data_IF_483320103851
#
_entry.id   IF_483320103851
#
_cell.length_a   1.000
_cell.length_b   1.000
_cell.length_c   1.000
_cell.angle_alpha   90.00
_cell.angle_beta   90.00
_cell.angle_gamma   90.00
#
_symmetry.space_group_name_H-M   'P 1'
#
loop_
_entity.id
_entity.type
_entity.pdbx_description
1 polymer ?
#
# COMPACT_ATOMS: atom_id res chain seq x y z
N UNK A 1 56.24 -40.46 -44.10
CA UNK A 1 55.23 -40.29 -44.30
C UNK A 1 53.99 -40.80 -43.58
N UNK A 2 53.64 -42.01 -43.29
CA UNK A 2 52.33 -42.26 -42.15
C UNK A 2 52.12 -41.79 -40.91
N UNK A 3 53.24 -41.26 -39.99
CA UNK A 3 53.33 -40.68 -38.96
C UNK A 3 52.58 -39.02 -38.97
N UNK A 4 53.28 -38.42 -39.53
CA UNK A 4 52.52 -37.23 -39.71
C UNK A 4 51.26 -37.00 -40.15
N UNK A 5 50.74 -37.91 -41.06
CA UNK A 5 49.13 -38.25 -41.41
C UNK A 5 48.48 -38.56 -40.11
N UNK A 6 48.96 -39.53 -39.10
CA UNK A 6 48.54 -39.51 -38.32
C UNK A 6 47.91 -38.96 -37.02
N UNK A 7 49.32 -37.76 -36.91
CA UNK A 7 49.26 -36.65 -35.70
C UNK A 7 48.29 -35.92 -36.40
N UNK A 8 48.17 -35.67 -37.98
CA UNK A 8 47.15 -34.41 -38.37
C UNK A 8 46.03 -34.68 -37.94
N UNK A 9 45.67 -36.51 -38.40
CA UNK A 9 44.26 -36.72 -38.13
C UNK A 9 43.55 -36.62 -36.67
N UNK A 10 44.26 -37.20 -35.52
CA UNK A 10 44.38 -36.86 -34.36
C UNK A 10 44.05 -35.56 -33.64
N UNK A 11 44.94 -34.51 -34.25
CA UNK A 11 44.56 -33.07 -33.85
C UNK A 11 43.36 -32.64 -34.53
N UNK A 12 42.70 -32.76 -36.02
CA UNK A 12 41.30 -33.07 -36.70
C UNK A 12 40.22 -33.15 -35.68
N UNK A 13 40.39 -34.90 -35.44
CA UNK A 13 39.80 -35.25 -34.23
C UNK A 13 39.45 -34.90 -32.56
N UNK A 14 40.44 -34.08 -32.29
CA UNK A 14 40.70 -33.30 -31.05
C UNK A 14 39.77 -31.83 -30.65
N UNK A 15 39.87 -31.40 -32.32
CA UNK A 15 39.57 -29.66 -32.55
C UNK A 15 37.89 -30.28 -32.60
N UNK A 16 37.91 -31.35 -33.14
CA UNK A 16 36.02 -31.25 -33.40
C UNK A 16 35.32 -31.58 -31.92
N UNK A 17 36.29 -32.85 -30.76
CA UNK A 17 35.56 -33.03 -30.41
C UNK A 17 35.50 -32.22 -29.37
N UNK A 18 36.22 -30.65 -28.87
CA UNK A 18 36.54 -29.81 -28.22
C UNK A 18 35.59 -28.56 -28.76
N UNK A 19 35.46 -28.60 -30.23
CA UNK A 19 34.47 -27.66 -30.83
C UNK A 19 32.80 -28.35 -30.43
N UNK A 20 32.78 -29.45 -30.18
CA UNK A 20 30.94 -30.15 -29.98
C UNK A 20 30.84 -30.19 -28.90
N UNK A 21 31.88 -30.16 -27.39
CA UNK A 21 32.10 -30.02 -26.42
C UNK A 21 31.32 -28.44 -25.69
N UNK A 22 32.05 -27.80 -26.59
CA UNK A 22 32.18 -26.42 -26.09
C UNK A 22 30.49 -26.07 -26.68
N UNK A 23 29.99 -26.25 -27.82
CA UNK A 23 29.00 -26.15 -28.36
C UNK A 23 27.84 -26.54 -27.58
N UNK A 24 28.09 -27.82 -27.06
CA UNK A 24 26.87 -28.52 -26.26
C UNK A 24 26.40 -27.77 -24.62
N UNK A 25 28.22 -27.11 -23.99
CA UNK A 25 27.82 -26.92 -22.79
C UNK A 25 27.28 -24.98 -22.91
N UNK A 26 27.61 -24.59 -24.27
CA UNK A 26 26.65 -23.30 -24.42
C UNK A 26 25.37 -23.46 -24.61
N UNK A 27 24.78 -24.55 -25.08
CA UNK A 27 23.28 -24.39 -25.50
C UNK A 27 23.11 -25.39 -23.76
N UNK A 28 23.42 -25.60 -22.86
CA UNK A 28 22.84 -26.16 -21.63
C UNK A 28 23.09 -24.83 -20.79
N UNK A 29 23.87 -23.94 -21.19
CA UNK A 29 23.79 -22.44 -20.29
C UNK A 29 22.76 -21.34 -21.35
N UNK A 30 22.50 -21.61 -22.53
CA UNK A 30 21.30 -21.04 -22.92
C UNK A 30 20.48 -21.50 -22.20
N UNK A 31 19.92 -23.47 -22.46
CA UNK A 31 18.51 -23.63 -21.74
C UNK A 31 18.59 -23.48 -20.29
N UNK A 32 19.86 -23.30 -19.58
CA UNK A 32 19.59 -22.83 -18.12
C UNK A 32 18.95 -21.35 -18.04
N UNK A 33 19.78 -20.30 -19.13
CA UNK A 33 19.19 -19.03 -18.91
C UNK A 33 17.75 -19.08 -18.79
N UNK A 34 17.36 -19.67 -20.12
CA UNK A 34 15.80 -19.52 -20.24
C UNK A 34 15.13 -20.59 -19.34
N UNK A 35 15.56 -21.39 -19.04
CA UNK A 35 14.49 -21.89 -17.99
C UNK A 35 14.36 -20.80 -16.93
N UNK A 36 15.99 -20.14 -16.30
CA UNK A 36 14.92 -19.42 -15.39
C UNK A 36 14.63 -17.97 -15.57
N UNK A 37 14.61 -17.65 -17.03
CA UNK A 37 13.92 -16.48 -17.11
C UNK A 37 12.67 -16.85 -17.15
N UNK A 38 12.00 -18.10 -17.52
CA UNK A 38 10.71 -18.63 -17.47
C UNK A 38 10.53 -18.77 -16.33
N UNK A 39 10.98 -19.55 -15.49
CA UNK A 39 10.91 -18.80 -13.92
C UNK A 39 10.57 -17.75 -13.37
N UNK A 40 11.51 -16.66 -13.18
CA UNK A 40 11.12 -15.19 -12.92
C UNK A 40 9.88 -14.56 -13.72
N UNK A 41 9.14 -15.04 -14.45
CA UNK A 41 7.99 -14.22 -15.25
C UNK A 41 6.77 -15.13 -14.69
N UNK A 42 7.21 -16.16 -13.85
CA UNK A 42 5.98 -16.59 -13.11
C UNK A 42 5.58 -16.45 -11.33
N UNK A 43 6.64 -15.30 -11.71
CA UNK A 43 6.24 -14.82 -10.17
C UNK A 43 5.58 -13.84 -9.87
N UNK A 44 4.85 -12.95 -10.71
CA UNK A 44 4.12 -11.93 -11.02
C UNK A 44 2.61 -12.10 -11.02
N UNK A 45 2.01 -12.90 -10.74
CA UNK A 45 0.85 -13.65 -10.80
C UNK A 45 0.40 -14.11 -9.91
N UNK A 46 0.32 -13.95 -8.73
CA UNK A 46 -0.07 -13.60 -7.01
C UNK A 46 -1.61 -14.12 -7.14
N UNK A 47 -1.75 -13.00 -7.63
CA UNK A 47 -3.24 -12.03 -7.46
C UNK A 47 -4.33 -11.86 -8.62
N UNK A 48 -5.39 -12.72 -8.48
CA UNK A 48 -6.84 -12.68 -9.28
C UNK A 48 -6.59 -11.23 -10.06
N UNK A 49 -6.78 -10.68 -10.83
CA UNK A 49 -6.90 -9.46 -12.13
C UNK A 49 -8.01 -8.30 -10.58
N UNK A 50 -8.83 -9.03 -10.65
CA UNK A 50 -9.81 -7.91 -9.42
C UNK A 50 -9.07 -7.16 -8.25
N UNK A 51 -8.25 -8.37 -8.13
CA UNK A 51 -7.09 -8.09 -6.46
C UNK A 51 -5.90 -7.17 -6.80
N UNK A 52 -5.54 -7.20 -8.50
CA UNK A 52 -4.69 -6.18 -8.59
C UNK A 52 -4.84 -4.92 -8.80
N UNK A 53 -4.28 -3.62 -8.11
CA UNK A 53 -4.38 -2.25 -8.27
C UNK A 53 -4.22 -1.82 -9.46
N UNK A 54 -5.10 -0.60 -9.55
CA UNK A 54 -4.95 0.59 -10.66
C UNK A 54 -2.97 0.45 -11.08
N UNK A 55 -2.37 1.16 -10.01
CA UNK A 55 -0.81 1.14 -9.78
C UNK A 55 -0.26 0.16 -10.44
N UNK A 56 -0.73 -1.01 -9.46
CA UNK A 56 -0.02 -2.20 -10.46
C UNK A 56 -0.28 -2.88 -11.85
N UNK A 57 -1.29 -2.48 -12.27
CA UNK A 57 -1.77 -3.05 -13.12
C UNK A 57 -1.15 -2.10 -14.53
N UNK A 58 -0.62 -0.85 -14.20
CA UNK A 58 -0.17 0.66 -15.01
C UNK A 58 1.52 0.48 -14.69
N UNK A 59 1.97 -0.04 -13.77
CA UNK A 59 3.50 0.01 -13.59
C UNK A 59 3.50 1.89 -13.19
N UNK A 60 2.64 1.59 -11.80
CA UNK A 60 2.66 3.02 -11.19
C UNK A 60 2.21 4.39 -12.07
N UNK A 61 1.96 4.30 -13.37
CA UNK A 61 1.34 5.44 -13.67
C UNK A 61 0.34 5.90 -13.68
N UNK A 62 -0.78 5.48 -13.49
CA UNK A 62 -2.04 5.99 -12.96
C UNK A 62 -2.04 5.88 -11.59
N UNK A 63 -3.54 6.32 -11.19
CA UNK A 63 -4.06 6.12 -9.65
C UNK A 63 -5.78 5.89 -9.79
N UNK A 64 -5.93 4.72 -8.64
CA UNK A 64 -7.38 4.47 -8.18
C UNK A 64 -8.32 5.60 -8.34
N UNK A 65 -9.48 4.91 -9.01
CA UNK A 65 -10.56 6.12 -8.83
C UNK A 65 -11.16 5.34 -7.99
N UNK A 66 -12.13 6.20 -7.61
CA UNK A 66 -13.43 6.07 -6.64
C UNK A 66 -13.84 4.27 -6.84
N UNK A 67 -14.04 4.21 -8.14
CA UNK A 67 -15.13 3.09 -8.76
C UNK A 67 -14.06 1.56 -8.04
N UNK A 68 -12.64 1.87 -8.66
CA UNK A 68 -11.61 1.29 -8.69
C UNK A 68 -11.24 0.60 -7.20
N UNK A 69 -11.65 1.70 -6.33
CA UNK A 69 -10.93 0.97 -4.77
C UNK A 69 -12.40 0.28 -4.32
N UNK A 70 -13.68 0.79 -5.08
CA UNK A 70 -14.76 0.09 -4.21
C UNK A 70 -15.51 -1.38 -4.92
N UNK A 71 -14.41 -1.80 -6.02
CA UNK A 71 -14.59 -3.02 -6.69
C UNK A 71 -13.31 -3.70 -6.04
N UNK A 72 -12.59 -3.10 -5.82
CA UNK A 72 -11.25 -3.76 -5.27
C UNK A 72 -12.04 -4.31 -3.93
N UNK A 73 -12.45 -3.40 -3.06
CA UNK A 73 -13.14 -3.83 -1.66
C UNK A 73 -14.07 -4.82 -1.73
N UNK A 74 -14.81 -4.83 -2.50
CA UNK A 74 -15.93 -5.50 -3.29
C UNK A 74 -15.71 -7.06 -3.44
N UNK A 75 -14.52 -7.54 -4.32
CA UNK A 75 -13.79 -8.27 -4.81
C UNK A 75 -12.89 -9.13 -3.26
N UNK A 76 -12.37 -8.25 -2.68
CA UNK A 76 -11.82 -9.08 -1.15
C UNK A 76 -12.91 -9.48 -0.17
N UNK A 77 -14.26 -8.96 -0.24
CA UNK A 77 -15.51 -9.25 0.65
C UNK A 77 -15.92 -10.78 0.78
N UNK A 78 -16.08 -11.24 -0.58
CA UNK A 78 -16.60 -13.14 -0.85
C UNK A 78 -15.63 -14.35 -0.35
N UNK A 79 -13.80 -13.18 -0.73
CA UNK A 79 -12.68 -14.14 -0.26
C UNK A 79 -12.60 -14.53 1.09
N UNK A 80 -12.85 -13.87 2.31
CA UNK A 80 -12.61 -14.14 3.55
C UNK A 80 -13.55 -13.75 4.46
N UNK A 81 -13.63 -14.06 5.99
CA UNK A 81 -14.45 -13.57 6.83
C UNK A 81 -14.02 -13.08 8.10
N UNK A 82 -12.79 -12.38 7.67
CA UNK A 82 -12.56 -11.83 8.47
C UNK A 82 -12.39 -9.89 8.36
N UNK A 83 -13.86 -10.07 7.31
CA UNK A 83 -13.62 -8.31 6.79
C UNK A 83 -15.07 -7.94 7.69
N UNK A 84 -15.39 -6.79 7.63
CA UNK A 84 -16.47 -6.12 7.74
C UNK A 84 -16.45 -4.79 6.85
N UNK A 85 -17.82 -4.78 5.96
CA UNK A 85 -17.49 -3.24 5.52
C UNK A 85 -18.62 -2.81 5.56
N UNK A 86 -18.23 -1.54 6.25
CA UNK A 86 -19.52 -0.30 6.58
C UNK A 86 -19.23 0.91 5.68
N UNK A 87 -19.75 1.82 6.06
CA UNK A 87 -19.47 2.85 5.15
C UNK A 87 -19.79 4.39 6.60
N UNK A 88 -18.59 5.11 6.68
CA UNK A 88 -18.90 6.01 7.67
C UNK A 88 -20.15 7.14 7.16
N UNK A 89 -20.41 7.72 5.96
CA UNK A 89 -21.09 8.50 5.44
C UNK A 89 -21.19 8.61 4.15
N UNK A 90 -21.74 9.54 3.57
CA UNK A 90 -21.58 10.54 2.19
C UNK A 90 -21.22 11.75 2.15
N UNK A 91 -20.51 11.66 0.71
CA UNK A 91 -20.09 12.57 0.06
C UNK A 91 -20.73 13.87 -0.36
N UNK A 92 -20.36 15.07 -0.39
CA UNK A 92 -21.56 16.08 -0.94
C UNK A 92 -22.31 15.42 -2.16
N UNK A 93 -21.76 15.01 -3.02
CA UNK A 93 -21.90 14.45 -4.21
C UNK A 93 -22.80 13.06 -4.60
N UNK A 94 -22.88 12.56 -3.05
CA UNK A 94 -23.72 11.33 -2.36
C UNK A 94 -22.81 10.02 -2.81
N UNK A 95 -21.22 10.11 -2.57
CA UNK A 95 -20.23 9.00 -3.15
C UNK A 95 -20.45 7.98 -1.63
N UNK A 96 -20.78 6.94 -1.17
CA UNK A 96 -20.63 6.27 0.19
C UNK A 96 -18.99 6.29 0.40
N UNK A 97 -18.36 6.86 1.29
CA UNK A 97 -17.34 6.35 2.03
C UNK A 97 -16.65 4.89 2.36
N UNK A 98 -16.26 4.31 2.47
CA UNK A 98 -15.76 2.84 2.74
C UNK A 98 -14.97 3.23 4.09
N UNK A 99 -15.32 2.44 4.52
CA UNK A 99 -14.51 1.49 6.47
C UNK A 99 -14.82 0.16 5.93
N UNK A 100 -13.68 -0.71 6.44
CA UNK A 100 -13.27 -1.63 6.41
C UNK A 100 -12.86 -2.04 7.99
N UNK A 101 -13.31 -2.71 8.40
CA UNK A 101 -12.90 -3.62 9.36
C UNK A 101 -12.53 -4.98 9.59
N UNK A 102 -11.14 -5.14 10.28
CA UNK A 102 -10.73 -6.44 9.69
C UNK A 102 -10.02 -7.15 10.78
N UNK A 103 -10.59 -8.08 11.72
CA UNK A 103 -10.14 -8.60 12.41
C UNK A 103 -10.11 -10.25 12.43
N UNK A 104 -9.56 -10.98 13.65
CA UNK A 104 -9.39 -12.01 13.76
C UNK A 104 -9.53 -12.83 15.16
N UNK A 105 -10.69 -13.27 15.24
CA UNK A 105 -12.28 -13.73 14.95
C UNK A 105 -12.63 -12.62 14.49
N UNK A 106 -13.38 -12.15 12.95
CA UNK A 106 -14.32 -10.97 12.85
C UNK A 106 -14.95 -10.26 13.81
N UNK A 107 -15.06 -9.08 13.85
CA UNK A 107 -15.88 -8.08 14.46
C UNK A 107 -16.52 -7.52 13.59
N UNK A 108 -18.19 -6.92 14.37
CA UNK A 108 -18.64 -6.13 12.88
C UNK A 108 -19.49 -5.11 13.40
N UNK A 109 -19.19 -4.93 15.10
CA UNK A 109 -19.90 -4.28 15.70
C UNK A 109 -18.94 -3.22 17.16
N UNK A 110 -18.79 -2.22 17.43
CA UNK A 110 -18.03 -1.93 18.48
C UNK A 110 -18.12 -2.62 19.81
N UNK A 111 -19.08 -3.25 19.94
CA UNK A 111 -19.47 -4.31 21.26
C UNK A 111 -18.72 -5.61 20.93
N UNK A 112 -18.70 -5.69 19.69
CA UNK A 112 -17.40 -6.93 19.70
C UNK A 112 -16.02 -6.61 19.82
N UNK A 113 -15.93 -5.36 19.32
CA UNK A 113 -14.56 -5.18 19.83
C UNK A 113 -13.86 -5.18 20.72
N UNK A 114 -14.87 -4.44 21.96
CA UNK A 114 -14.66 -4.15 22.93
C UNK A 114 -14.28 -5.62 23.68
N UNK A 115 -15.36 -6.42 23.54
CA UNK A 115 -15.57 -7.76 24.25
C UNK A 115 -14.41 -8.59 23.69
N UNK A 116 -13.66 -8.56 22.35
CA UNK A 116 -12.12 -8.89 21.86
C UNK A 116 -11.15 -8.85 22.77
N UNK A 117 -11.37 -6.99 23.52
CA UNK A 117 -9.85 -6.88 24.76
C UNK A 117 -9.17 -5.98 23.28
N UNK A 118 -8.90 -6.47 21.95
CA UNK A 118 -7.93 -5.95 21.35
C UNK A 118 -7.89 -4.46 21.15
N UNK A 119 -6.88 -3.50 20.72
CA UNK A 119 -7.00 -2.38 20.71
C UNK A 119 -7.16 -2.18 19.14
N UNK A 120 -7.86 -1.21 18.98
CA UNK A 120 -8.22 -0.83 17.63
C UNK A 120 -7.18 0.26 17.29
N UNK A 121 -7.09 0.27 15.85
CA UNK A 121 -5.89 1.17 15.12
C UNK A 121 -6.84 1.43 13.83
N UNK A 122 -7.21 2.78 13.77
CA UNK A 122 -7.91 3.85 12.84
C UNK A 122 -6.85 3.83 11.56
N UNK A 123 -7.17 3.68 10.53
CA UNK A 123 -5.85 4.24 9.21
C UNK A 123 -6.68 4.75 8.14
N UNK A 124 -6.43 5.86 7.54
CA UNK A 124 -7.09 6.73 6.64
C UNK A 124 -5.93 6.76 5.68
N UNK A 125 -6.63 6.94 4.08
CA UNK A 125 -5.77 7.74 2.72
C UNK A 125 -6.75 8.57 2.57
N UNK A 126 -6.01 9.64 1.64
CA UNK A 126 -6.75 10.22 0.57
C UNK A 126 -7.01 11.40 1.41
N UNK A 127 -6.85 11.63 2.03
CA UNK A 127 -7.60 12.99 2.52
C UNK A 127 -7.67 14.55 1.72
N UNK A 128 -6.58 14.14 1.07
CA UNK A 128 -6.22 15.15 0.18
C UNK A 128 -6.19 14.09 -1.21
N UNK A 129 -6.72 14.56 -2.18
CA UNK A 129 -7.32 13.46 -2.97
C UNK A 129 -5.91 13.36 -4.19
N UNK A 130 -4.86 14.13 -4.16
CA UNK A 130 -4.02 14.20 -5.00
C UNK A 130 -2.88 13.87 -4.21
N UNK A 131 -2.86 13.21 -2.96
CA UNK A 131 -1.47 12.29 -2.24
C UNK A 131 -2.34 10.74 -1.84
N UNK A 132 -1.96 10.12 -3.69
CA UNK A 132 -2.41 9.34 -3.90
C UNK A 132 -1.93 7.79 -2.87
N UNK A 133 -0.65 8.30 -2.01
CA UNK A 133 0.01 7.09 -2.19
C UNK A 133 -0.92 6.31 -0.93
N UNK A 134 -1.33 6.74 0.09
CA UNK A 134 -2.28 6.32 1.19
C UNK A 134 -3.25 5.48 0.79
N UNK A 135 -4.16 5.59 -0.23
CA UNK A 135 -5.26 4.90 -1.01
C UNK A 135 -4.79 3.60 -1.38
N UNK A 136 -3.61 3.80 -2.29
CA UNK A 136 -3.18 2.43 -2.94
C UNK A 136 -2.38 1.46 -2.14
N UNK A 137 -1.22 2.36 -1.12
CA UNK A 137 -0.88 1.25 0.04
C UNK A 137 -2.32 0.44 0.69
N UNK A 138 -2.97 1.28 1.00
CA UNK A 138 -4.43 0.50 2.08
C UNK A 138 -4.87 -0.26 1.37
N UNK A 139 -5.16 -0.69 -0.23
CA UNK A 139 -5.78 -1.86 -0.90
C UNK A 139 -4.57 -2.65 -0.78
N UNK A 140 -3.82 -2.62 -1.43
CA UNK A 140 -2.59 -3.64 -1.06
C UNK A 140 -2.08 -4.63 0.17
N UNK A 141 -2.45 -3.20 1.36
CA UNK A 141 -2.52 -4.27 2.09
C UNK A 141 -3.67 -4.32 3.00
N UNK A 142 -5.05 -4.17 2.85
CA UNK A 142 -6.13 -4.80 3.02
C UNK A 142 -5.74 -6.80 2.46
N UNK A 143 -5.75 -6.22 1.07
CA UNK A 143 -4.85 -7.90 0.50
C UNK A 143 -4.14 -8.62 1.44
N UNK A 144 -3.18 -8.25 1.51
CA UNK A 144 -2.13 -9.28 1.98
C UNK A 144 -2.36 -9.45 3.90
N UNK A 145 -3.42 -8.47 4.17
CA UNK A 145 -4.09 -8.74 5.87
C UNK A 145 -4.44 -10.05 5.34
N UNK A 146 -5.68 -9.87 4.35
CA UNK A 146 -7.13 -11.12 4.33
C UNK A 146 -6.82 -11.68 3.77
N UNK A 147 -5.61 -12.33 2.72
CA UNK A 147 -5.19 -13.31 1.83
C UNK A 147 -4.07 -13.44 1.52
N UNK A 148 -3.11 -12.74 2.46
CA UNK A 148 -1.36 -12.79 2.27
C UNK A 148 -0.91 -13.35 3.34
N UNK A 149 0.80 -12.83 3.74
CA UNK A 149 1.33 -13.59 4.85
C UNK A 149 0.99 -12.56 5.91
N UNK A 150 0.12 -11.55 5.66
CA UNK A 150 0.33 -10.32 6.74
C UNK A 150 -1.15 -10.79 7.38
N UNK A 151 -1.57 -11.96 7.80
CA UNK A 151 -3.17 -11.84 8.64
C UNK A 151 -2.36 -12.25 10.16
N UNK A 152 -0.81 -12.15 10.74
CA UNK A 152 -0.72 -11.90 11.75
C UNK A 152 -0.68 -10.25 12.37
N UNK A 153 -0.77 -10.02 11.83
CA UNK A 153 -1.42 -8.47 12.22
C UNK A 153 -2.83 -8.27 12.61
N UNK A 154 -3.74 -9.23 13.11
CA UNK A 154 -4.70 -9.35 13.32
C UNK A 154 -5.00 -10.05 14.34
N UNK A 155 -3.44 -10.45 14.92
CA UNK A 155 -3.59 -11.64 16.41
C UNK A 155 -4.27 -11.14 17.67
N UNK A 156 -3.41 -9.59 17.73
CA UNK A 156 -3.49 -8.79 18.74
C UNK A 156 -4.09 -7.54 18.44
N UNK A 157 -5.03 -7.35 17.51
CA UNK A 157 -5.54 -5.52 17.12
C UNK A 157 -6.55 -5.74 16.11
N UNK A 158 -7.50 -5.15 16.33
CA UNK A 158 -8.09 -4.51 15.03
C UNK A 158 -7.81 -3.82 14.45
N UNK A 159 -8.41 -3.56 12.80
CA UNK A 159 -7.84 -2.90 12.30
C UNK A 159 -8.58 -2.44 10.87
N UNK A 160 -8.89 -0.90 11.41
CA UNK A 160 -9.94 -0.19 10.53
C UNK A 160 -9.45 0.70 9.60
N UNK A 161 -9.45 0.54 8.02
CA UNK A 161 -9.20 1.08 6.65
C UNK A 161 -10.05 2.06 6.44
N UNK A 162 -10.05 3.75 6.16
CA UNK A 162 -10.75 4.41 5.57
C UNK A 162 -9.53 4.67 4.26
N UNK A 163 -9.78 3.45 3.37
CA UNK A 163 -8.82 4.28 2.01
C UNK A 163 -8.71 5.27 1.06
N UNK A 164 -10.15 5.94 1.18
CA UNK A 164 -10.52 6.74 -0.24
C UNK A 164 -11.26 7.69 1.19
N UNK A 165 -10.90 8.32 1.72
CA UNK A 165 -11.80 9.83 2.37
C UNK A 165 -12.15 10.57 1.65
N UNK A 166 -11.81 11.55 1.01
CA UNK A 166 -12.31 12.53 0.06
C UNK A 166 -12.74 12.02 -1.22
N UNK A 167 -13.95 11.11 -1.23
CA UNK A 167 -14.11 10.81 -2.66
C UNK A 167 -14.04 11.13 -3.87
N UNK A 168 -15.36 12.34 -3.55
CA UNK A 168 -15.95 13.52 -5.17
C UNK A 168 -14.36 13.61 -5.50
N UNK A 169 -13.48 14.56 -4.97
CA UNK A 169 -12.44 14.90 -5.54
C UNK A 169 -11.24 13.97 -5.90
N UNK A 170 -11.43 12.77 -5.59
CA UNK A 170 -10.66 11.89 -6.00
C UNK A 170 -10.78 11.79 -7.51
N UNK A 171 -11.85 11.89 -8.26
CA UNK A 171 -11.83 11.62 -9.33
C UNK A 171 -11.99 12.75 -10.16
N UNK A 172 -11.86 13.98 -9.28
CA UNK A 172 -11.48 15.28 -10.33
C UNK A 172 -10.36 15.30 -10.65
N UNK A 173 -9.36 14.19 -11.38
CA UNK A 173 -8.01 14.60 -11.66
C UNK A 173 -8.40 15.07 -13.08
N UNK A 174 -7.06 16.21 -12.51
CA UNK A 174 -6.01 17.09 -13.58
C UNK A 174 -4.54 16.78 -13.83
N UNK A 175 -4.07 17.32 -14.39
CA UNK A 175 -2.66 17.22 -14.52
C UNK A 175 -1.61 18.37 -13.63
N UNK A 176 -2.76 19.64 -13.59
CA UNK A 176 -2.02 20.55 -12.63
C UNK A 176 -1.75 20.92 -11.43
N UNK A 177 -2.63 19.70 -10.99
CA UNK A 177 -2.91 19.91 -9.22
C UNK A 177 -1.64 19.82 -7.85
N UNK A 178 -0.48 18.86 -8.78
CA UNK A 178 0.89 18.43 -8.33
C UNK A 178 2.33 18.42 -8.66
N UNK A 179 2.22 19.65 -9.77
CA UNK A 179 3.20 19.47 -10.66
C UNK A 179 4.76 19.75 -9.82
N UNK A 180 4.68 19.97 -8.92
CA UNK A 180 6.08 19.54 -7.94
C UNK A 180 6.23 18.46 -7.18
N UNK A 181 5.47 17.56 -7.55
CA UNK A 181 5.51 16.20 -6.89
C UNK A 181 5.99 15.30 -7.62
N UNK A 182 7.22 15.34 -7.57
CA UNK A 182 8.19 13.65 -8.53
C UNK A 182 7.79 12.51 -8.07
N UNK A 183 7.64 11.90 -9.14
CA UNK A 183 7.46 10.72 -9.11
C UNK A 183 5.57 10.34 -9.20
N UNK A 184 4.63 11.44 -9.26
CA UNK A 184 3.80 11.11 -8.91
C UNK A 184 2.89 10.89 -10.47
N UNK A 185 1.27 10.35 -10.57
CA UNK A 185 0.78 10.03 -11.37
C UNK A 185 0.81 11.34 -12.28
N UNK A 186 0.44 11.46 -13.64
CA UNK A 186 0.34 12.84 -14.61
C UNK A 186 -1.04 13.23 -13.96
N UNK A 187 -2.11 12.31 -13.61
CA UNK A 187 -3.49 12.78 -13.46
C UNK A 187 -3.52 12.64 -12.11
N UNK A 188 -3.80 13.01 -11.14
CA UNK A 188 -4.20 13.26 -9.49
C UNK A 188 -5.89 13.92 -8.94
N UNK A 189 -6.25 13.37 -8.55
CA UNK A 189 -7.62 14.50 -7.67
C UNK A 189 -6.99 15.79 -6.77
N UNK A 190 -7.90 16.42 -6.76
CA UNK A 190 -7.59 17.92 -6.34
C UNK A 190 -7.55 18.32 -4.81
N UNK A 191 -6.91 18.54 -4.22
CA UNK A 191 -6.44 18.70 -2.15
C UNK A 191 -8.09 18.93 -1.65
N UNK A 192 -8.76 20.22 -2.21
CA UNK A 192 -10.07 20.57 -1.44
C UNK A 192 -11.51 19.65 -1.85
N UNK A 193 -12.25 19.19 -0.81
CA UNK A 193 -13.47 18.56 -1.41
C UNK A 193 -14.54 19.14 -2.30
N UNK A 194 -15.20 18.53 -2.31
CA UNK A 194 -16.79 19.56 -3.23
C UNK A 194 -16.91 21.03 -2.90
N UNK A 195 -16.83 20.88 -1.72
CA UNK A 195 -17.30 22.19 -1.10
C UNK A 195 -15.98 23.26 -1.29
N UNK A 196 -14.56 23.10 -1.69
CA UNK A 196 -13.78 23.47 -2.07
C UNK A 196 -12.88 23.61 -0.63
N UNK A 197 -13.66 23.15 0.81
CA UNK A 197 -12.30 22.97 1.76
C UNK A 197 -11.64 21.84 1.93
N UNK A 198 -10.65 22.33 2.66
CA UNK A 198 -9.60 21.87 3.17
C UNK A 198 -9.98 20.72 4.47
N UNK A 199 -9.90 19.53 4.29
CA UNK A 199 -10.58 18.30 5.22
C UNK A 199 -9.70 18.47 6.27
N UNK A 200 -8.12 18.76 6.11
CA UNK A 200 -7.30 18.73 6.90
C UNK A 200 -6.85 19.52 8.12
N UNK A 201 -7.91 21.12 7.69
CA UNK A 201 -8.10 22.21 8.75
C UNK A 201 -9.18 21.92 8.73
N UNK A 202 -10.27 20.77 8.85
CA UNK A 202 -11.31 21.32 9.12
C UNK A 202 -11.70 20.35 10.87
N UNK A 203 -10.70 19.53 11.69
CA UNK A 203 -11.08 18.74 12.33
C UNK A 203 -11.51 19.71 13.96
N UNK A 204 -11.22 20.85 13.62
CA UNK A 204 -12.02 21.72 15.33
C UNK A 204 -13.18 22.06 14.71
N UNK A 205 -13.67 22.39 13.63
CA UNK A 205 -15.24 22.64 13.10
C UNK A 205 -15.76 21.70 12.93
N UNK A 206 -15.48 20.79 12.13
CA UNK A 206 -16.50 19.53 11.55
C UNK A 206 -17.62 19.92 10.98
N UNK A 207 -17.45 21.10 10.11
CA UNK A 207 -18.27 21.36 9.12
C UNK A 207 -18.72 20.62 7.72
N UNK A 208 -17.48 19.96 7.30
CA UNK A 208 -17.07 19.33 6.20
C UNK A 208 -18.09 17.84 6.42
N UNK A 209 -19.06 17.43 5.41
CA UNK A 209 -19.38 15.94 5.85
C UNK A 209 -18.86 14.65 5.96
N UNK A 210 -17.29 14.61 5.10
CA UNK A 210 -16.52 13.79 5.96
C UNK A 210 -16.03 13.76 7.17
N UNK A 211 -15.43 15.34 7.56
CA UNK A 211 -15.09 15.60 8.71
C UNK A 211 -16.26 14.59 10.02
N UNK A 212 -17.49 15.16 9.50
CA UNK A 212 -18.44 14.55 10.74
C UNK A 212 -18.53 13.42 10.74
N UNK A 213 -18.88 12.89 9.37
CA UNK A 213 -19.38 11.71 9.18
C UNK A 213 -17.61 10.80 9.89
N UNK A 214 -16.54 11.10 9.65
CA UNK A 214 -16.02 10.29 10.01
C UNK A 214 -15.34 10.05 12.02
N UNK A 215 -15.69 11.44 12.29
CA UNK A 215 -15.61 11.86 14.01
C UNK A 215 -17.11 10.70 14.48
N UNK A 216 -18.20 10.90 13.72
CA UNK A 216 -19.20 10.48 14.63
C UNK A 216 -19.44 8.35 13.98
N UNK A 217 -18.75 8.23 13.29
CA UNK A 217 -19.34 6.61 12.84
C UNK A 217 -17.94 6.06 12.76
N UNK A 218 -16.55 7.03 13.08
CA UNK A 218 -15.48 6.00 13.51
C UNK A 218 -15.19 6.28 14.61
N UNK A 219 -14.14 7.57 14.74
CA UNK A 219 -13.52 7.76 15.87
C UNK A 219 -14.72 7.82 17.04
N UNK A 220 -15.76 7.73 17.48
CA UNK A 220 -16.92 8.03 18.46
C UNK A 220 -17.55 6.80 18.63
N UNK A 221 -17.40 6.22 17.58
CA UNK A 221 -17.95 4.55 17.42
C UNK A 221 -17.25 3.04 17.84
N UNK A 222 -15.81 3.63 17.15
CA UNK A 222 -14.90 2.41 17.38
C UNK A 222 -13.87 2.61 18.15
N UNK A 223 -13.26 3.97 18.78
CA UNK A 223 -12.63 4.36 20.13
C UNK A 223 -11.54 3.85 19.59
N UNK A 224 -10.88 4.10 18.92
CA UNK A 224 -9.80 3.87 18.01
C UNK A 224 -8.38 4.22 19.05
N UNK A 225 -6.91 3.04 20.22
CA UNK A 225 -5.86 3.34 20.65
C UNK A 225 -5.14 4.61 19.21
N UNK A 226 -5.24 4.36 18.23
CA UNK A 226 -4.32 4.73 17.21
C UNK A 226 -5.31 5.37 16.40
N UNK A 227 -4.69 6.40 15.59
CA UNK A 227 -5.14 6.81 14.51
C UNK A 227 -3.85 7.65 13.87
N UNK A 228 -4.07 6.74 12.53
CA UNK A 228 -3.35 7.34 11.44
C UNK A 228 -3.07 7.83 10.15
N UNK A 229 -3.17 9.16 9.57
CA UNK A 229 -3.05 9.85 8.87
C UNK A 229 -2.26 9.88 7.48
N UNK A 230 -2.37 9.21 6.57
CA UNK A 230 -1.77 8.98 5.60
C UNK A 230 -1.35 10.23 4.48
N UNK A 231 -0.85 10.77 4.31
CA UNK A 231 -0.12 12.11 3.56
C UNK A 231 1.10 11.91 2.98
N UNK A 232 0.79 12.63 1.73
CA UNK A 232 2.66 12.38 0.90
C UNK A 232 2.77 14.15 1.02
N UNK A 233 3.85 14.01 0.87
CA UNK A 233 4.73 15.71 0.57
C UNK A 233 4.17 16.27 -0.57
N UNK A 234 4.30 17.54 -0.09
CA UNK A 234 4.20 18.64 -1.13
C UNK A 234 5.03 19.21 -2.52
N UNK A 235 6.13 17.69 -2.63
CA UNK A 235 7.34 17.78 -3.81
C UNK A 235 8.62 18.27 -3.06
N UNK A 236 8.58 18.68 -1.52
CA UNK A 236 9.44 19.23 -0.87
C UNK A 236 11.07 18.01 -0.87
N UNK A 237 12.09 18.46 -1.62
CA UNK A 237 13.13 17.33 -0.97
C UNK A 237 13.31 16.92 0.72
N UNK A 238 13.23 15.73 0.66
CA UNK A 238 13.24 15.36 2.37
C UNK A 238 14.53 14.67 2.02
N UNK A 239 15.24 14.22 3.45
CA UNK A 239 16.41 13.55 3.40
C UNK A 239 16.19 12.01 3.43
N UNK A 240 14.77 12.01 3.95
CA UNK A 240 13.79 10.60 4.53
C UNK A 240 13.23 10.20 3.30
N UNK A 241 13.29 8.78 2.93
CA UNK A 241 12.03 8.22 2.43
C UNK A 241 10.70 8.73 2.58
N UNK A 242 9.99 8.49 3.51
CA UNK A 242 9.21 8.70 4.25
C UNK A 242 9.16 9.42 5.84
N UNK A 243 8.19 10.44 6.37
CA UNK A 243 8.94 11.26 6.78
C UNK A 243 7.23 10.75 7.90
N UNK A 244 7.31 11.16 9.49
CA UNK A 244 6.38 10.90 10.68
C UNK A 244 6.31 12.16 11.34
N UNK A 245 5.14 12.21 11.62
CA UNK A 245 4.92 13.19 12.90
C UNK A 245 3.76 12.69 14.24
N UNK A 246 4.23 12.57 15.28
CA UNK A 246 3.13 12.47 16.32
C UNK A 246 2.10 13.54 16.48
N UNK A 247 0.80 13.66 17.08
CA UNK A 247 0.45 14.63 17.83
C UNK A 247 1.07 15.56 18.35
N UNK A 248 1.18 17.29 18.12
CA UNK A 248 1.69 18.27 18.86
C UNK A 248 0.99 19.11 19.47
N UNK A 249 -0.36 18.69 19.99
CA UNK A 249 -0.83 19.91 20.79
C UNK A 249 -0.66 20.07 22.06
N UNK A 250 0.17 21.32 22.27
CA UNK A 250 0.72 21.36 23.29
C UNK A 250 -0.58 21.53 24.40
N UNK A 251 -2.20 21.49 24.43
CA UNK A 251 -2.53 21.17 25.23
C UNK A 251 -3.27 20.08 25.22
N UNK A 252 -2.60 19.39 24.66
CA UNK A 252 -3.19 17.50 24.76
C UNK A 252 -2.22 17.10 25.76
N UNK A 253 -2.67 15.50 26.28
CA UNK A 253 -2.29 14.61 27.15
C UNK A 253 -1.02 14.29 26.81
N UNK A 254 0.30 14.89 27.29
CA UNK A 254 1.56 14.16 27.28
C UNK A 254 1.86 13.14 27.03
N UNK A 255 1.25 12.01 27.65
CA UNK A 255 1.47 9.84 27.18
C UNK A 255 1.00 9.89 26.04
N UNK A 256 0.10 10.32 25.26
CA UNK A 256 0.27 10.13 23.96
C UNK A 256 1.51 10.21 22.92
N UNK A 257 1.95 11.83 23.42
CA UNK A 257 3.21 11.96 22.91
C UNK A 257 4.16 11.48 23.04
N UNK A 258 4.73 11.24 24.21
CA UNK A 258 5.67 11.12 24.81
C UNK A 258 5.88 9.58 24.47
N UNK A 259 4.72 8.49 24.33
CA UNK A 259 4.24 7.00 23.78
C UNK A 259 5.28 7.12 22.25
N UNK A 260 4.34 8.17 21.93
CA UNK A 260 4.67 8.11 19.62
C UNK A 260 6.25 8.45 19.94
N UNK A 261 6.57 9.56 20.63
CA UNK A 261 7.78 10.25 20.15
C UNK A 261 8.84 9.49 20.38
N UNK A 262 8.81 8.99 21.60
CA UNK A 262 10.25 8.37 22.16
C UNK A 262 10.35 6.81 22.25
N UNK A 263 9.19 6.03 21.88
CA UNK A 263 9.28 5.11 21.53
C UNK A 263 8.77 4.24 20.45
N UNK A 264 7.49 4.49 20.11
CA UNK A 264 7.03 3.79 18.65
C UNK A 264 7.70 3.96 17.61
N UNK A 265 7.23 5.78 17.22
CA UNK A 265 8.50 5.82 15.93
C UNK A 265 9.41 6.04 15.69
N UNK A 266 10.56 5.91 16.97
CA UNK A 266 12.14 5.02 17.10
C UNK A 266 12.18 4.03 16.56
N UNK A 267 11.24 2.67 17.02
CA UNK A 267 11.05 1.41 17.14
C UNK A 267 10.77 1.62 15.42
N UNK A 268 10.00 1.95 14.70
CA UNK A 268 9.72 1.80 13.34
C UNK A 268 10.77 2.12 12.60
N UNK A 269 11.27 3.53 13.16
CA UNK A 269 12.23 3.59 12.44
C UNK A 269 13.37 3.05 12.26
N UNK A 270 14.15 2.27 13.13
CA UNK A 270 15.08 1.51 13.10
C UNK A 270 14.97 0.04 12.72
N UNK A 271 13.14 -0.36 12.86
CA UNK A 271 13.27 -1.33 12.23
C UNK A 271 12.83 -1.44 10.88
N UNK A 272 12.59 -0.76 10.21
CA UNK A 272 12.62 -0.28 8.67
C UNK A 272 13.73 -0.14 7.96
N UNK A 273 14.53 0.42 8.82
CA UNK A 273 16.17 0.73 8.33
C UNK A 273 16.41 -0.78 8.69
N UNK A 274 16.32 -1.71 9.06
CA UNK A 274 17.07 -2.46 9.29
C UNK A 274 16.57 -3.71 8.47
N UNK A 275 15.17 -3.82 7.99
CA UNK A 275 14.65 -4.75 6.84
C UNK A 275 14.90 -4.20 5.70
N UNK A 276 14.72 -2.90 5.44
CA UNK A 276 14.74 -2.47 4.17
C UNK A 276 15.65 -1.64 3.57
N UNK A 277 16.34 -1.28 4.58
CA UNK A 277 17.01 -0.05 4.29
C UNK A 277 16.92 1.53 3.69
N UNK A 278 15.37 1.63 4.15
CA UNK A 278 15.22 2.67 4.11
C UNK A 278 14.77 3.80 5.61
N UNK A 279 15.45 4.93 5.16
CA UNK A 279 15.35 5.88 6.19
C UNK A 279 14.03 6.87 6.20
N UNK A 280 13.70 6.80 7.69
CA UNK A 280 12.69 7.37 8.35
C UNK A 280 13.36 8.61 9.20
N UNK A 281 12.29 9.71 8.72
CA UNK A 281 12.54 10.44 10.16
C UNK A 281 11.24 11.43 10.51
N UNK A 282 11.58 12.49 11.65
CA UNK A 282 10.44 13.62 11.60
C UNK A 282 10.33 14.57 10.54
#
# INVERSE_FOLDING_TARGET
MEVKIRNALMRIQFNLVSSTAQKILVMKKLLLITFLSILSTSIYAQWPTELITTPEKTNYQETSTYADVINFIKALQPKTDLMHLEYMGKSLEGKDIPVVVMADPKVSTPEEAEQSGKPVMYIQGNIHSGEVEGKEILQILMREILLGDKKYLLENQIIVFAPIYNTDSNDKMDVQVRRSQEGSPQKTGIRANSEGWDLNRDGMKMEALETNAMIQNVILKWDPEIFVDLHTTNGTWHGYSLTWAPSYHSAGERAPYDLTWNEMLPQVTQKVKEEYDVYLGP
#
